data_IF_832664429962
#
_entry.id   IF_832664429962
#
_cell.length_a   1.000
_cell.length_b   1.000
_cell.length_c   1.000
_cell.angle_alpha   90.00
_cell.angle_beta   90.00
_cell.angle_gamma   90.00
#
_symmetry.space_group_name_H-M   'P 1'
#
loop_
_entity.id
_entity.type
_entity.pdbx_description
1 polymer ?
#
# COMPACT_ATOMS: atom_id res chain seq x y z
N UNK A 1 2.48 -21.89 -9.69
CA UNK A 1 2.76 -20.75 -9.12
C UNK A 1 2.60 -20.65 -7.11
N UNK A 2 3.61 -19.67 -7.06
CA UNK A 2 4.07 -19.27 -5.51
C UNK A 2 3.45 -17.93 -5.82
N UNK A 3 2.58 -17.33 -4.26
CA UNK A 3 2.05 -17.18 -4.01
C UNK A 3 3.10 -15.44 -2.92
N UNK A 4 2.53 -14.15 -4.03
CA UNK A 4 3.43 -12.78 -3.25
C UNK A 4 2.40 -11.76 -2.82
N UNK A 5 3.34 -11.20 -1.82
CA UNK A 5 2.72 -9.74 -1.74
C UNK A 5 3.43 -9.01 -2.34
N UNK A 6 2.48 -7.99 -3.56
CA UNK A 6 3.02 -6.97 -3.84
C UNK A 6 2.58 -5.52 -3.07
N UNK A 7 3.76 -4.86 -2.44
CA UNK A 7 3.70 -3.56 -2.22
C UNK A 7 3.98 -2.22 -3.19
N UNK A 8 2.94 -1.96 -3.39
CA UNK A 8 3.13 -0.62 -4.07
C UNK A 8 3.11 0.62 -3.93
N UNK A 9 4.05 1.55 -3.24
CA UNK A 9 3.76 3.03 -2.61
C UNK A 9 4.23 4.19 -3.87
N UNK A 10 2.98 4.78 -3.57
CA UNK A 10 2.55 6.14 -4.54
C UNK A 10 3.15 7.21 -3.72
N UNK A 11 3.53 8.09 -4.60
CA UNK A 11 3.86 9.19 -3.90
C UNK A 11 3.65 10.47 -4.67
N UNK A 12 3.58 11.85 -4.15
CA UNK A 12 4.08 12.68 -5.40
C UNK A 12 4.96 12.96 -5.50
N UNK A 13 5.47 13.55 -7.09
CA UNK A 13 6.82 13.71 -7.33
C UNK A 13 7.07 15.32 -6.71
N UNK A 14 8.39 15.09 -6.64
CA UNK A 14 9.46 16.19 -5.88
C UNK A 14 8.68 17.59 -6.96
N UNK A 15 8.71 18.49 -6.11
CA UNK A 15 7.74 19.76 -6.76
C UNK A 15 6.47 19.85 -6.89
N UNK A 16 5.29 19.11 -6.90
CA UNK A 16 4.02 18.64 -6.95
C UNK A 16 3.73 19.31 -5.19
N UNK A 17 2.62 20.12 -4.93
CA UNK A 17 2.33 20.57 -3.54
C UNK A 17 1.45 19.54 -3.20
N UNK A 18 1.57 18.96 -2.18
CA UNK A 18 0.68 18.22 -1.07
C UNK A 18 -0.25 19.13 -0.17
N UNK A 19 -1.40 19.22 -0.45
CA UNK A 19 -1.91 20.08 0.92
C UNK A 19 -1.99 19.12 1.73
N UNK A 20 -2.59 17.92 1.78
CA UNK A 20 -2.50 16.59 2.71
C UNK A 20 -1.34 17.09 3.86
N UNK A 21 -0.03 16.24 2.79
CA UNK A 21 1.03 16.96 4.18
C UNK A 21 1.39 17.88 4.51
N UNK A 22 1.00 19.18 4.14
CA UNK A 22 1.06 20.41 4.54
C UNK A 22 0.41 20.79 5.41
N UNK A 23 -0.93 20.19 5.86
CA UNK A 23 -1.89 20.03 6.71
C UNK A 23 -1.28 19.44 7.87
N UNK A 24 -1.30 18.41 7.60
CA UNK A 24 -0.44 17.55 8.71
C UNK A 24 0.83 17.89 9.36
N UNK A 25 1.47 18.30 8.70
CA UNK A 25 3.00 19.19 9.01
C UNK A 25 2.48 20.24 9.50
N UNK A 26 1.64 21.25 9.50
CA UNK A 26 1.18 22.42 10.27
C UNK A 26 0.65 21.57 11.96
N UNK A 27 -0.29 20.45 11.86
CA UNK A 27 -0.90 20.09 12.99
C UNK A 27 0.03 19.62 13.77
N UNK A 28 1.47 18.61 13.20
CA UNK A 28 2.62 18.18 14.02
C UNK A 28 3.49 19.78 14.55
N UNK A 29 3.65 20.51 14.02
CA UNK A 29 4.43 21.47 14.33
C UNK A 29 3.83 22.27 15.50
N UNK A 30 2.22 22.44 15.40
CA UNK A 30 1.43 23.17 16.48
C UNK A 30 1.40 22.00 17.63
N UNK A 31 1.91 20.65 17.78
CA UNK A 31 2.08 20.00 18.88
C UNK A 31 3.29 20.10 19.23
N UNK A 32 4.30 20.63 18.97
CA UNK A 32 5.71 20.96 19.16
C UNK A 32 6.85 19.89 18.59
N UNK A 33 6.37 19.64 17.41
CA UNK A 33 7.02 18.47 16.77
C UNK A 33 8.40 19.26 15.79
N UNK A 34 9.41 19.23 15.61
CA UNK A 34 9.98 20.10 14.84
C UNK A 34 10.52 19.17 13.65
N UNK A 35 10.06 19.54 12.41
CA UNK A 35 10.27 18.57 10.65
C UNK A 35 10.93 19.10 9.79
N UNK A 36 11.73 18.77 9.27
CA UNK A 36 12.28 19.39 7.79
C UNK A 36 11.41 19.48 6.72
N UNK A 37 10.81 18.08 6.48
CA UNK A 37 9.38 17.81 5.45
C UNK A 37 8.77 16.65 5.91
N UNK A 38 7.72 17.00 5.09
CA UNK A 38 6.28 16.01 5.35
C UNK A 38 5.91 15.83 4.15
N UNK A 39 5.82 14.43 3.84
CA UNK A 39 4.95 13.98 2.36
C UNK A 39 4.57 12.71 2.63
N UNK A 40 3.03 13.08 2.08
CA UNK A 40 1.97 11.95 1.83
C UNK A 40 2.67 10.59 1.02
N UNK A 41 2.13 9.74 0.86
CA UNK A 41 2.08 8.35 0.18
C UNK A 41 1.15 7.41 0.48
N UNK A 42 0.20 7.29 -0.72
CA UNK A 42 -0.27 5.87 -0.46
C UNK A 42 0.46 4.46 -0.90
N UNK A 43 -0.29 3.28 -0.15
CA UNK A 43 0.44 2.19 0.05
C UNK A 43 -0.61 1.03 -0.22
N UNK A 44 -0.18 0.24 -1.58
CA UNK A 44 -1.53 -0.68 -1.77
C UNK A 44 -0.36 -2.04 -1.67
N UNK A 45 -1.52 -3.15 -1.12
CA UNK A 45 -0.61 -4.27 -0.42
C UNK A 45 -1.76 -5.16 -1.30
N UNK A 46 -0.94 -6.23 -2.42
CA UNK A 46 -1.40 -6.68 -3.59
C UNK A 46 -1.41 -8.27 -3.57
N UNK A 47 -1.83 -9.42 -2.68
CA UNK A 47 -1.79 -10.36 -2.86
C UNK A 47 -2.22 -11.24 -4.07
N UNK A 48 -1.02 -11.94 -5.07
CA UNK A 48 -1.35 -12.06 -6.16
C UNK A 48 -0.26 -13.72 -6.43
N UNK A 49 -0.75 -14.75 -7.39
CA UNK A 49 -0.19 -15.76 -7.72
C UNK A 49 0.80 -15.37 -9.00
N UNK A 50 1.87 -15.91 -8.95
CA UNK A 50 2.80 -15.62 -9.79
C UNK A 50 4.12 -16.73 -10.17
N UNK A 51 4.74 -16.99 -11.23
CA UNK A 51 5.75 -17.95 -11.65
C UNK A 51 6.88 -17.48 -10.94
N UNK A 52 6.84 -16.08 -10.69
CA UNK A 52 8.56 -15.61 -9.71
C UNK A 52 8.13 -14.31 -9.14
N UNK A 53 8.95 -13.45 -8.30
CA UNK A 53 9.21 -12.42 -7.59
C UNK A 53 9.22 -11.52 -9.03
N UNK A 54 9.90 -11.95 -10.50
CA UNK A 54 9.78 -10.71 -10.93
C UNK A 54 8.44 -10.87 -11.88
N UNK A 55 7.91 -11.76 -12.64
CA UNK A 55 6.64 -11.98 -12.90
C UNK A 55 5.52 -11.34 -11.87
N UNK A 56 5.86 -11.12 -10.48
CA UNK A 56 4.54 -10.71 -9.64
C UNK A 56 4.53 -9.28 -9.45
N UNK A 57 6.05 -8.91 -9.88
CA UNK A 57 6.23 -7.31 -9.92
C UNK A 57 6.20 -7.06 -10.98
N UNK A 58 6.25 -7.40 -12.42
CA UNK A 58 6.01 -6.88 -13.25
C UNK A 58 4.18 -6.53 -13.40
N UNK A 59 3.67 -7.39 -12.49
CA UNK A 59 2.46 -7.90 -12.52
C UNK A 59 1.51 -6.12 -11.69
N UNK A 60 2.26 -6.23 -10.91
CA UNK A 60 2.25 -5.31 -9.98
C UNK A 60 2.57 -3.54 -10.63
N UNK A 61 3.64 -3.53 -11.07
CA UNK A 61 4.39 -2.11 -12.15
C UNK A 61 2.80 -2.04 -13.09
N UNK A 62 2.31 -3.13 -13.75
CA UNK A 62 1.55 -3.12 -14.78
C UNK A 62 -0.05 -2.48 -14.32
N UNK A 63 -0.05 -2.61 -13.09
CA UNK A 63 -1.43 -2.37 -12.24
C UNK A 63 -0.82 -0.56 -11.64
N UNK A 64 0.17 -0.50 -11.09
CA UNK A 64 0.57 0.82 -10.83
C UNK A 64 0.75 1.90 -11.99
N UNK A 65 1.13 1.62 -13.02
CA UNK A 65 0.86 2.75 -14.66
C UNK A 65 -0.14 2.92 -14.95
N UNK A 66 -1.41 1.74 -14.76
CA UNK A 66 -2.66 1.89 -15.57
C UNK A 66 -3.66 2.51 -14.59
N UNK A 67 -3.28 2.62 -13.45
CA UNK A 67 -4.70 2.59 -12.34
C UNK A 67 -4.19 3.48 -10.80
N UNK A 68 -2.97 2.70 -10.24
CA UNK A 68 -2.58 3.38 -8.88
C UNK A 68 -1.69 4.35 -9.05
N UNK A 69 -1.29 4.91 -10.23
CA UNK A 69 -0.34 6.06 -10.14
C UNK A 69 -0.67 6.85 -10.90
N UNK A 70 -0.71 8.21 -11.19
CA UNK A 70 -0.95 8.85 -12.15
C UNK A 70 0.25 9.63 -12.86
N UNK A 71 0.98 8.96 -13.94
CA UNK A 71 2.64 9.84 -14.21
C UNK A 71 2.66 10.58 -14.50
N UNK A 72 2.13 11.50 -14.55
CA UNK A 72 2.37 13.03 -14.60
C UNK A 72 2.80 13.71 -13.01
N UNK A 73 1.82 13.47 -12.37
CA UNK A 73 2.30 13.78 -11.13
C UNK A 73 2.57 12.90 -9.76
N UNK A 74 2.62 11.73 -9.89
CA UNK A 74 3.17 10.32 -8.94
C UNK A 74 4.10 9.71 -9.29
N UNK A 75 4.86 9.65 -8.19
CA UNK A 75 6.35 8.43 -8.48
C UNK A 75 5.53 7.39 -8.19
N UNK A 76 6.01 6.13 -8.17
CA UNK A 76 5.43 4.72 -7.52
C UNK A 76 6.94 4.11 -7.55
N UNK A 77 7.00 2.86 -6.27
CA UNK A 77 7.70 1.79 -5.57
C UNK A 77 7.15 0.61 -5.87
N UNK A 78 7.68 -0.08 -6.69
CA UNK A 78 7.20 -1.81 -6.28
C UNK A 78 8.12 -2.43 -5.24
N UNK A 79 7.48 -3.48 -4.41
CA UNK A 79 8.27 -4.20 -3.87
C UNK A 79 7.36 -5.27 -3.59
N UNK A 80 8.57 -7.06 -3.94
CA UNK A 80 7.20 -8.37 -3.75
C UNK A 80 8.02 -9.12 -3.00
N UNK A 81 7.28 -9.62 -1.92
CA UNK A 81 7.56 -10.80 -1.42
C UNK A 81 6.97 -11.78 -1.47
N UNK A 82 7.49 -13.14 -1.14
CA UNK A 82 7.56 -14.82 -0.76
C UNK A 82 6.26 -14.44 0.14
N UNK A 83 5.25 -14.85 0.04
CA UNK A 83 4.36 -15.01 0.88
C UNK A 83 4.29 -16.38 1.51
N UNK A 84 5.12 -16.32 2.68
CA UNK A 84 4.77 -17.66 3.48
C UNK A 84 2.99 -18.17 3.68
N UNK A 85 2.77 -19.89 3.18
CA UNK A 85 1.59 -20.22 3.00
C UNK A 85 1.26 -20.32 5.12
N UNK A 86 0.59 -19.49 5.44
CA UNK A 86 0.45 -19.03 7.08
C UNK A 86 -0.51 -18.11 7.31
N UNK A 87 -0.68 -16.64 6.70
CA UNK A 87 -0.89 -15.62 7.08
C UNK A 87 -2.53 -15.90 6.62
N UNK A 88 -2.69 -16.63 6.25
CA UNK A 88 -4.35 -16.48 5.53
C UNK A 88 -4.98 -16.83 7.19
N UNK A 89 -5.21 -16.83 8.30
CA UNK A 89 -5.94 -17.32 9.18
C UNK A 89 -6.11 -16.24 10.29
N UNK A 90 -7.22 -15.23 9.30
CA UNK A 90 -8.47 -14.65 9.99
C UNK A 90 -9.57 -14.59 9.05
N UNK A 91 -9.99 -15.84 9.14
CA UNK A 91 -12.09 -15.25 9.72
C UNK A 91 -12.41 -16.78 8.89
N UNK A 92 -12.55 -17.85 10.01
CA UNK A 92 -13.12 -18.38 10.15
C UNK A 92 -13.60 -18.57 11.69
N UNK A 93 -14.64 -18.28 12.43
CA UNK A 93 -15.49 -18.85 13.32
C UNK A 93 -16.19 -17.48 14.17
N UNK A 94 -17.46 -17.12 13.90
CA UNK A 94 -17.96 -16.46 15.10
C UNK A 94 -19.64 -16.33 14.12
N UNK A 95 -20.04 -17.71 13.91
CA UNK A 95 -21.42 -18.06 14.40
C UNK A 95 -21.87 -18.60 15.44
N UNK A 96 -22.76 -17.52 15.97
CA UNK A 96 -23.27 -18.08 17.65
C UNK A 96 -24.88 -18.60 16.84
N UNK A 97 -24.70 -19.80 16.96
CA UNK A 97 -25.99 -20.13 17.48
C UNK A 97 -26.72 -19.22 18.01
N UNK A 98 -27.68 -18.91 17.92
CA UNK A 98 -29.10 -18.45 18.22
C UNK A 98 -29.69 -19.93 18.59
N UNK A 99 -29.90 -20.28 20.17
CA UNK A 99 -30.85 -21.30 20.50
C UNK A 99 -31.92 -21.41 20.64
N UNK A 100 -32.55 -22.85 20.19
CA UNK A 100 -33.83 -23.24 20.53
C UNK A 100 -34.00 -22.99 21.81
N UNK A 101 -35.39 -22.07 22.28
CA UNK A 101 -36.21 -22.60 23.23
C UNK A 101 -37.49 -21.82 23.51
#
# INVERSE_FOLDING_TARGET
MTAYTATVTVSLKGGVLDPEAETTQQALERLGFELETLRSADRYEVDLDAASAEAAADRAESMAERLLANPTIHDYQVSVAEREPGDDETATDSEPAAGES
#
